data_IF_525234750917
#
_entry.id   IF_525234750917
#
_cell.length_a   1.000
_cell.length_b   1.000
_cell.length_c   1.000
_cell.angle_alpha   90.00
_cell.angle_beta   90.00
_cell.angle_gamma   90.00
#
_symmetry.space_group_name_H-M   'P 1'
#
loop_
_entity.id
_entity.type
_entity.pdbx_description
1 polymer ?
#
# COMPACT_ATOMS: atom_id res chain seq x y z
N UNK A 1 5.21 0.39 28.84
CA UNK A 1 6.19 -0.34 28.17
C UNK A 1 6.11 0.40 26.64
N UNK A 2 6.69 0.14 25.99
CA UNK A 2 7.39 1.28 25.27
C UNK A 2 6.34 1.15 23.92
N UNK A 3 5.98 2.09 23.45
CA UNK A 3 5.55 2.59 22.06
C UNK A 3 6.91 3.45 21.74
N UNK A 4 7.91 2.81 21.69
CA UNK A 4 9.15 3.68 20.94
C UNK A 4 9.27 2.73 19.35
N UNK A 5 8.60 3.17 17.99
CA UNK A 5 9.36 2.62 16.49
C UNK A 5 8.69 3.52 15.81
N UNK A 6 8.32 4.51 16.33
CA UNK A 6 7.29 5.51 14.94
C UNK A 6 8.48 6.50 14.35
N UNK A 7 9.08 6.24 14.62
CA UNK A 7 10.09 7.41 13.44
C UNK A 7 10.63 6.36 12.29
N UNK A 8 10.85 5.43 11.76
CA UNK A 8 11.54 5.11 10.66
C UNK A 8 10.81 5.11 9.40
N UNK A 9 9.54 5.09 9.55
CA UNK A 9 8.91 4.65 8.36
C UNK A 9 8.30 5.67 7.42
N UNK A 10 8.92 6.99 7.65
CA UNK A 10 8.92 8.13 7.16
C UNK A 10 10.06 8.39 5.44
N UNK A 11 10.75 7.91 6.43
CA UNK A 11 12.09 7.94 5.29
C UNK A 11 12.64 6.65 4.36
N UNK A 12 11.46 6.09 4.38
CA UNK A 12 11.28 4.88 3.43
C UNK A 12 10.05 4.51 2.61
N UNK A 13 9.42 5.90 2.72
CA UNK A 13 8.57 5.94 1.38
C UNK A 13 8.73 5.70 0.22
N UNK A 14 7.86 4.93 -0.55
CA UNK A 14 8.33 5.15 -2.42
C UNK A 14 8.01 6.01 -3.13
N UNK A 15 9.73 6.64 -4.03
CA UNK A 15 8.88 7.23 -4.82
C UNK A 15 8.29 7.43 -5.50
N UNK A 16 7.25 8.42 -4.96
CA UNK A 16 5.60 8.72 -5.47
C UNK A 16 5.73 8.75 -7.40
N UNK A 17 7.12 9.32 -7.53
CA UNK A 17 6.94 10.20 -9.00
C UNK A 17 7.11 8.49 -9.45
N UNK A 18 8.12 8.03 -9.10
CA UNK A 18 8.77 6.84 -9.90
C UNK A 18 7.48 5.88 -9.58
N UNK A 19 7.10 5.37 -8.25
CA UNK A 19 6.23 4.43 -8.23
C UNK A 19 4.83 4.74 -9.23
N UNK A 20 4.32 5.81 -9.32
CA UNK A 20 3.24 6.32 -10.79
C UNK A 20 3.62 5.94 -11.75
N UNK A 21 4.95 6.11 -12.16
CA UNK A 21 5.75 5.95 -13.67
C UNK A 21 5.41 4.70 -13.93
N UNK A 22 5.45 3.83 -12.55
CA UNK A 22 5.69 2.37 -13.25
C UNK A 22 4.16 1.79 -13.51
N UNK A 23 4.53 0.47 -14.37
CA UNK A 23 3.59 -0.28 -14.76
C UNK A 23 2.42 -0.60 -13.27
N UNK A 24 1.24 -1.29 -13.64
CA UNK A 24 0.51 -2.01 -12.94
C UNK A 24 1.40 -2.91 -11.85
N UNK A 25 2.14 -3.99 -12.91
CA UNK A 25 2.36 -5.06 -12.14
C UNK A 25 3.66 -4.59 -11.43
N UNK A 26 4.26 -3.51 -11.83
CA UNK A 26 5.64 -2.98 -11.07
C UNK A 26 5.00 -2.32 -9.71
N UNK A 27 4.65 -1.62 -9.52
CA UNK A 27 3.52 -0.95 -8.74
C UNK A 27 2.70 -1.61 -7.46
N UNK A 28 2.03 -2.80 -8.01
CA UNK A 28 1.59 -3.85 -7.33
C UNK A 28 2.36 -4.08 -6.25
N UNK A 29 3.85 -4.86 -6.77
CA UNK A 29 5.14 -5.42 -6.74
C UNK A 29 5.43 -4.44 -5.55
N UNK A 30 6.06 -3.17 -6.19
CA UNK A 30 6.22 -2.27 -5.18
C UNK A 30 5.80 -1.94 -3.95
N UNK A 31 4.60 -1.65 -3.81
CA UNK A 31 3.17 -1.53 -2.55
C UNK A 31 3.46 -2.88 -1.54
N UNK A 32 3.53 -4.69 -2.27
CA UNK A 32 3.56 -5.36 -1.37
C UNK A 32 4.46 -5.78 -0.70
N UNK A 33 6.24 -5.25 -1.54
CA UNK A 33 6.77 -5.45 -0.70
C UNK A 33 7.04 -4.42 0.24
N UNK A 34 7.25 -3.26 0.45
CA UNK A 34 6.71 -2.13 1.47
C UNK A 34 5.82 -2.51 2.38
N UNK A 35 4.64 -3.36 2.37
CA UNK A 35 3.59 -3.56 3.49
C UNK A 35 4.46 -4.70 3.83
N UNK A 36 4.86 -5.75 3.39
CA UNK A 36 5.48 -6.59 3.90
C UNK A 36 6.66 -6.32 4.88
N UNK A 37 7.74 -5.43 4.46
CA UNK A 37 8.81 -4.97 5.17
C UNK A 37 8.58 -4.14 6.59
N UNK A 38 7.03 -3.26 6.51
CA UNK A 38 6.38 -2.58 7.22
C UNK A 38 5.88 -3.66 8.43
N UNK A 39 5.41 -4.85 8.40
CA UNK A 39 5.08 -5.88 8.62
C UNK A 39 5.66 -6.53 9.87
N UNK A 40 7.11 -6.82 8.70
CA UNK A 40 7.72 -7.68 9.45
C UNK A 40 8.85 -6.95 10.74
N UNK A 41 8.94 -5.55 10.35
CA UNK A 41 9.36 -4.75 11.61
C UNK A 41 8.58 -4.25 12.73
N UNK A 42 7.12 -4.20 11.86
CA UNK A 42 5.84 -4.37 13.85
C UNK A 42 5.77 -5.09 14.20
N UNK A 43 5.90 -6.45 13.61
CA UNK A 43 5.95 -8.06 14.04
C UNK A 43 7.02 -8.00 14.66
N UNK A 44 8.25 -7.72 14.91
CA UNK A 44 9.32 -8.39 15.32
C UNK A 44 9.48 -9.44 14.81
N UNK A 45 9.14 -10.39 13.63
CA UNK A 45 9.50 -11.38 13.05
C UNK A 45 10.90 -11.50 12.46
N UNK A 46 11.22 -11.97 13.44
CA UNK A 46 12.58 -12.79 12.10
C UNK A 46 12.72 -13.24 11.23
N UNK A 47 13.93 -12.77 10.67
CA UNK A 47 14.59 -12.72 9.29
C UNK A 47 14.01 -14.35 8.92
N UNK A 48 13.60 -15.18 9.64
CA UNK A 48 13.79 -16.76 9.24
C UNK A 48 11.95 -16.63 8.46
N UNK A 49 11.42 -15.90 9.06
CA UNK A 49 10.13 -16.08 9.32
C UNK A 49 9.61 -14.97 8.27
N UNK A 50 8.69 -14.72 6.99
CA UNK A 50 8.65 -14.31 5.83
C UNK A 50 6.71 -13.83 6.22
N UNK A 51 6.51 -12.79 6.08
CA UNK A 51 5.05 -12.66 5.92
C UNK A 51 4.44 -13.32 4.06
N UNK A 52 3.48 -13.80 4.48
CA UNK A 52 2.96 -14.38 3.19
C UNK A 52 1.66 -13.54 2.48
N UNK A 53 2.14 -13.14 1.34
CA UNK A 53 1.51 -12.10 0.68
C UNK A 53 0.06 -12.72 0.07
N UNK A 54 0.34 -13.68 0.10
CA UNK A 54 -1.75 -14.31 -0.13
C UNK A 54 -2.21 -14.84 0.88
N UNK A 55 -1.78 -14.77 2.15
CA UNK A 55 -2.61 -14.99 3.32
C UNK A 55 -3.31 -13.70 3.80
N UNK A 56 -3.95 -13.65 4.64
CA UNK A 56 -4.76 -13.08 5.07
C UNK A 56 -3.86 -12.40 6.05
N UNK A 57 -4.07 -10.99 6.39
CA UNK A 57 -3.36 -10.21 7.42
C UNK A 57 -3.61 -10.84 8.86
N UNK A 58 -4.70 -10.58 9.26
CA UNK A 58 -5.40 -11.35 10.78
C UNK A 58 -4.50 -12.53 11.12
N UNK A 59 -4.56 -13.43 10.08
CA UNK A 59 -4.39 -14.93 10.34
C UNK A 59 -2.68 -14.82 10.36
N UNK A 60 -2.20 -13.93 10.42
CA UNK A 60 -0.56 -13.44 10.23
C UNK A 60 -0.04 -12.78 11.93
N UNK A 61 -1.26 -12.54 12.49
CA UNK A 61 -1.10 -11.73 13.77
C UNK A 61 -1.36 -10.22 13.54
N UNK A 62 -1.48 -9.72 12.59
CA UNK A 62 -1.93 -8.37 12.02
C UNK A 62 -3.29 -7.74 12.78
N UNK A 63 -3.51 -7.14 14.29
CA UNK A 63 -4.51 -6.83 14.55
C UNK A 63 -5.19 -6.08 14.20
N UNK A 64 -6.47 -5.37 14.59
CA UNK A 64 -7.33 -4.08 13.93
C UNK A 64 -6.27 -2.89 14.41
N UNK A 65 -5.86 -2.63 14.74
CA UNK A 65 -4.67 -1.22 15.64
C UNK A 65 -3.58 -1.22 14.65
N UNK A 66 -2.71 -2.51 14.35
CA UNK A 66 -1.68 -2.40 13.19
C UNK A 66 -2.59 -1.72 12.15
N UNK A 67 -3.77 -2.50 11.97
CA UNK A 67 -4.59 -2.07 10.55
C UNK A 67 -4.66 -0.84 10.30
N UNK A 68 -5.31 -0.06 11.28
CA UNK A 68 -6.16 1.31 11.69
C UNK A 68 -4.13 1.84 11.33
N UNK A 69 -3.17 1.54 12.00
CA UNK A 69 -1.77 2.59 11.42
C UNK A 69 -1.44 2.16 10.18
N UNK A 70 -1.39 0.83 9.92
CA UNK A 70 -1.01 0.95 8.21
C UNK A 70 -1.69 1.58 7.45
N UNK A 71 -3.27 1.11 7.54
CA UNK A 71 -4.09 2.40 6.40
C UNK A 71 -3.61 3.72 6.42
N UNK A 72 -3.22 4.55 8.03
CA UNK A 72 -2.79 6.09 8.05
C UNK A 72 -1.70 6.61 7.37
N UNK A 73 -0.20 5.54 7.54
CA UNK A 73 0.69 5.20 6.73
C UNK A 73 0.58 4.95 5.21
N UNK A 74 -0.23 4.11 4.88
CA UNK A 74 -0.90 3.94 3.39
C UNK A 74 -0.84 5.17 2.56
N UNK A 75 -2.09 5.81 3.45
CA UNK A 75 -2.85 7.35 2.82
C UNK A 75 -1.65 8.40 2.93
N UNK A 76 -0.91 8.55 3.74
CA UNK A 76 -0.06 9.63 3.69
C UNK A 76 1.44 8.96 2.89
N UNK A 77 1.71 7.84 2.43
CA UNK A 77 2.78 7.01 1.59
C UNK A 77 2.30 7.77 0.41
N UNK A 78 1.28 7.31 0.11
CA UNK A 78 0.98 7.24 -1.16
C UNK A 78 -0.44 8.37 -1.98
N UNK A 79 -0.69 9.08 -0.29
CA UNK A 79 -1.64 9.98 -1.11
C UNK A 79 -3.07 9.99 -1.59
N UNK A 80 -3.14 8.50 -1.07
CA UNK A 80 -4.89 8.01 -1.61
C UNK A 80 -5.54 7.88 0.02
N UNK A 81 -7.18 7.48 -0.52
CA UNK A 81 -7.97 7.65 0.86
C UNK A 81 -8.09 5.95 0.53
N UNK A 82 -8.06 5.74 1.97
CA UNK A 82 -8.22 3.87 1.74
C UNK A 82 -9.38 3.68 2.90
N UNK A 83 -10.68 3.31 2.96
CA UNK A 83 -11.69 2.93 4.10
C UNK A 83 -11.18 1.71 4.80
N UNK A 84 -10.71 1.72 6.04
CA UNK A 84 -10.35 1.33 6.56
C UNK A 84 -11.08 -0.69 6.69
N UNK A 85 -12.61 -0.32 6.53
CA UNK A 85 -12.97 -1.64 6.30
C UNK A 85 -12.22 -2.65 5.26
N UNK A 86 -11.93 -1.72 4.27
CA UNK A 86 -11.11 -2.67 2.91
C UNK A 86 -9.94 -3.06 3.29
N UNK A 87 -9.11 -2.75 4.36
CA UNK A 87 -8.17 -3.21 4.77
C UNK A 87 -8.29 -4.64 6.10
N UNK A 88 -9.70 -4.07 6.91
CA UNK A 88 -9.96 -5.26 7.81
C UNK A 88 -10.19 -6.47 7.38
N UNK A 89 -10.91 -6.86 5.41
CA UNK A 89 -11.72 -7.53 5.40
C UNK A 89 -11.03 -9.02 4.91
N UNK A 90 -10.23 -9.46 6.27
CA UNK A 90 -9.52 -10.73 5.65
C UNK A 90 -8.82 -10.89 4.55
N UNK A 91 -8.19 -9.02 3.92
CA UNK A 91 -7.71 -9.43 2.86
C UNK A 91 -6.37 -9.43 2.97
N UNK A 92 -5.32 -10.10 2.44
CA UNK A 92 -3.61 -10.32 2.32
C UNK A 92 -2.95 -9.02 1.18
N UNK A 93 -1.58 -9.24 1.40
CA UNK A 93 -0.93 -8.35 0.96
C UNK A 93 -1.33 -8.08 -0.15
N UNK A 94 -0.91 -8.84 -1.13
CA UNK A 94 -1.50 -9.18 -2.42
C UNK A 94 -2.17 -8.22 -2.79
N UNK A 95 -3.79 -8.42 -2.10
CA UNK A 95 -4.99 -8.14 -2.26
C UNK A 95 -5.32 -6.43 -2.07
N UNK A 96 -4.50 -6.29 -0.54
CA UNK A 96 -4.30 -4.83 -0.36
C UNK A 96 -3.57 -4.08 -1.34
N UNK A 97 -2.08 -4.69 -1.80
CA UNK A 97 -1.32 -4.05 -2.70
C UNK A 97 -2.26 -3.52 -3.91
N UNK A 98 -3.34 -4.32 -4.50
CA UNK A 98 -4.05 -4.41 -5.53
C UNK A 98 -4.95 -2.76 -5.69
N UNK A 99 -5.50 -2.85 -4.69
CA UNK A 99 -6.38 -2.08 -4.47
C UNK A 99 -6.13 -0.39 -4.15
N UNK A 100 -4.69 -0.43 -3.30
CA UNK A 100 -3.82 0.56 -3.46
C UNK A 100 -3.33 0.92 -4.87
N UNK A 101 -3.06 0.14 -5.61
CA UNK A 101 -2.56 0.04 -7.05
C UNK A 101 -3.75 0.78 -7.36
N UNK A 102 -4.81 0.24 -7.14
CA UNK A 102 -6.19 0.98 -8.69
C UNK A 102 -6.62 2.22 -8.07
N UNK A 103 -6.40 2.78 -6.57
CA UNK A 103 -6.70 3.87 -6.22
C UNK A 103 -5.76 4.78 -6.46
N UNK A 104 -4.49 4.65 -6.91
CA UNK A 104 -3.96 5.56 -7.64
C UNK A 104 -4.08 5.67 -9.23
N UNK A 105 -4.37 6.82 -9.50
CA UNK A 105 -4.68 7.39 -11.58
C UNK A 105 -3.31 7.00 -12.06
N UNK A 106 -3.23 6.03 -12.98
CA UNK A 106 -1.92 5.84 -13.50
C UNK A 106 -1.80 7.57 -14.16
N UNK A 107 -0.55 7.79 -14.69
CA UNK A 107 -0.29 9.20 -15.14
C UNK A 107 -1.00 8.96 -16.56
N UNK A 108 -0.59 7.48 -17.02
CA UNK A 108 -1.24 7.65 -18.72
C UNK A 108 -2.86 7.59 -18.45
N UNK A 109 -3.25 7.05 -17.63
CA UNK A 109 -4.84 7.31 -17.91
C UNK A 109 -5.45 8.14 -16.85
N UNK A 110 -5.00 8.99 -16.04
CA UNK A 110 -5.36 10.66 -15.92
C UNK A 110 -4.70 11.45 -17.73
N UNK A 111 -3.86 11.37 -18.19
CA UNK A 111 -3.91 12.07 -19.54
C UNK A 111 -4.71 11.65 -20.63
N UNK A 112 -4.89 10.25 -21.09
CA UNK A 112 -5.76 9.51 -21.52
C UNK A 112 -7.40 10.22 -21.13
N UNK A 113 -7.78 10.63 -19.58
CA UNK A 113 -9.04 10.73 -19.42
C UNK A 113 -8.81 12.45 -20.58
N UNK A 114 -7.83 13.09 -20.28
CA UNK A 114 -8.19 14.20 -20.46
C UNK A 114 -7.91 15.06 -21.93
N UNK A 115 -7.13 13.69 -22.68
CA UNK A 115 -7.02 13.73 -23.98
C UNK A 115 -8.34 13.43 -24.51
N UNK A 116 -9.22 12.71 -24.30
CA UNK A 116 -10.51 12.20 -24.72
C UNK A 116 -11.61 13.21 -24.18
N UNK A 117 -11.60 13.92 -23.38
CA UNK A 117 -12.45 15.12 -23.46
C UNK A 117 -12.39 15.88 -24.22
N UNK A 118 -10.85 16.17 -24.44
CA UNK A 118 -10.63 17.61 -25.27
C UNK A 118 -10.64 17.44 -26.67
N UNK A 119 -10.76 15.75 -27.09
CA UNK A 119 -10.87 15.76 -28.34
C UNK A 119 -12.66 15.95 -28.80
N UNK A 120 -13.71 15.68 -28.00
CA UNK A 120 -14.83 15.39 -27.80
C UNK A 120 -15.56 16.70 -28.05
N UNK A 121 -14.40 17.67 -28.19
CA UNK A 121 -15.21 19.69 -28.11
C UNK A 121 -14.89 19.94 -29.68
N UNK A 122 -14.55 19.09 -30.91
CA UNK A 122 -14.78 19.74 -31.60
C UNK A 122 -15.81 19.45 -33.01
#
# INVERSE_FOLDING_TARGET
MALRNTTTWLERLPDLPALRAADTGSRVRIIEQYICQELTETLDIPPAYRINVRRPLRSQGVDSIMAIQLKRKLETALGVTVKAADLLRDDSVAEVAALLCALMPDRREAQARFAATASAGR
#
